data_IF_081292171949
#
_entry.id   IF_081292171949
#
_cell.length_a   1.000
_cell.length_b   1.000
_cell.length_c   1.000
_cell.angle_alpha   90.00
_cell.angle_beta   90.00
_cell.angle_gamma   90.00
#
_symmetry.space_group_name_H-M   'P 1'
#
loop_
_entity.id
_entity.type
_entity.pdbx_description
1 polymer ?
#
# COMPACT_ATOMS: atom_id res chain seq x y z
N UNK A 1 -16.19 2.22 -17.96
CA UNK A 1 -14.64 1.46 -17.23
C UNK A 1 -13.99 1.08 -17.84
N UNK A 2 -12.69 2.07 -16.94
CA UNK A 2 -11.44 2.26 -18.12
C UNK A 2 -10.62 1.13 -17.61
N UNK A 3 -10.41 0.32 -17.87
CA UNK A 3 -9.33 -0.68 -17.30
C UNK A 3 -7.24 -0.50 -18.31
N UNK A 4 -6.33 0.46 -17.13
CA UNK A 4 -5.34 0.45 -17.27
C UNK A 4 -4.25 -0.52 -17.22
N UNK A 5 -4.09 -1.10 -18.41
CA UNK A 5 -2.56 -2.15 -18.18
C UNK A 5 -1.79 -1.87 -18.99
N UNK A 6 -0.23 -2.25 -18.07
CA UNK A 6 1.17 -1.75 -18.04
C UNK A 6 1.64 -3.01 -18.48
N UNK A 7 2.24 -2.78 -19.92
CA UNK A 7 2.66 -3.91 -20.63
C UNK A 7 4.50 -4.08 -20.17
N UNK A 8 4.78 -4.88 -20.10
CA UNK A 8 6.39 -5.12 -19.33
C UNK A 8 7.26 -6.53 -20.25
N UNK A 9 8.12 -6.47 -20.80
CA UNK A 9 8.64 -7.66 -21.45
C UNK A 9 8.79 -8.92 -20.38
N UNK A 10 8.65 -10.06 -21.29
CA UNK A 10 8.20 -11.06 -20.71
C UNK A 10 9.70 -11.43 -19.54
N UNK A 11 10.89 -11.44 -20.39
CA UNK A 11 11.82 -11.82 -19.33
C UNK A 11 11.67 -10.99 -17.97
N UNK A 12 11.27 -9.64 -18.14
CA UNK A 12 11.10 -8.80 -16.72
C UNK A 12 9.57 -9.52 -15.92
N UNK A 13 8.91 -9.67 -16.71
CA UNK A 13 7.85 -10.09 -16.13
C UNK A 13 7.72 -11.14 -15.05
N UNK A 14 8.55 -12.57 -16.10
CA UNK A 14 9.26 -13.79 -15.31
C UNK A 14 9.90 -13.64 -13.72
N UNK A 15 10.43 -12.46 -13.93
CA UNK A 15 11.86 -11.92 -12.72
C UNK A 15 10.83 -11.01 -11.80
N UNK A 16 9.51 -10.79 -11.92
CA UNK A 16 8.60 -10.07 -11.16
C UNK A 16 7.94 -10.55 -9.93
N UNK A 17 7.65 -10.86 -9.06
CA UNK A 17 6.70 -11.15 -7.86
C UNK A 17 5.54 -9.89 -7.69
N UNK A 18 4.52 -10.48 -7.79
CA UNK A 18 3.20 -9.49 -7.53
C UNK A 18 3.10 -9.16 -6.86
N UNK A 19 4.10 -9.55 -5.74
CA UNK A 19 3.71 -8.29 -4.83
C UNK A 19 4.19 -7.12 -4.89
N UNK A 20 5.43 -7.33 -5.63
CA UNK A 20 6.22 -5.65 -5.68
C UNK A 20 6.20 -4.85 -7.19
N UNK A 21 4.91 -5.38 -8.12
CA UNK A 21 5.24 -5.02 -9.24
C UNK A 21 3.64 -4.83 -9.34
N UNK A 22 3.15 -3.87 -11.23
CA UNK A 22 2.04 -3.56 -11.30
C UNK A 22 1.15 -4.62 -12.16
N UNK A 23 -0.04 -4.42 -12.09
CA UNK A 23 -1.00 -6.10 -12.18
C UNK A 23 -1.14 -6.17 -13.75
N UNK A 24 0.13 -7.51 -13.54
CA UNK A 24 0.04 -7.78 -14.99
C UNK A 24 -0.35 -9.21 -14.57
N UNK A 25 -1.85 -9.83 -15.54
CA UNK A 25 -2.44 -11.20 -14.96
C UNK A 25 -1.36 -12.19 -15.64
N UNK A 26 -1.13 -12.75 -15.17
CA UNK A 26 -0.41 -14.06 -15.36
C UNK A 26 -0.86 -14.80 -16.82
N UNK A 27 -0.08 -15.71 -17.23
CA UNK A 27 -0.54 -16.64 -18.54
C UNK A 27 -0.96 -17.47 -17.81
N UNK A 28 -2.46 -17.64 -17.89
CA UNK A 28 -3.63 -18.88 -17.38
C UNK A 28 -4.28 -18.36 -15.87
N UNK A 29 -3.89 -17.35 -15.91
CA UNK A 29 -4.46 -16.69 -14.30
C UNK A 29 -5.44 -15.49 -14.46
N UNK A 30 -6.99 -15.83 -14.15
CA UNK A 30 -8.03 -14.76 -14.16
C UNK A 30 -8.17 -13.51 -13.67
N UNK A 31 -7.28 -13.90 -12.57
CA UNK A 31 -7.65 -12.79 -11.46
C UNK A 31 -6.20 -12.14 -11.41
N UNK A 32 -6.13 -10.41 -11.34
CA UNK A 32 -5.30 -9.41 -10.99
C UNK A 32 -4.76 -9.69 -9.63
N UNK A 33 -3.66 -9.73 -9.31
CA UNK A 33 -3.33 -10.05 -8.02
C UNK A 33 -3.04 -8.86 -7.18
N UNK A 34 -2.96 -7.88 -7.86
CA UNK A 34 -3.01 -6.36 -6.93
C UNK A 34 -4.64 -6.05 -7.00
N UNK A 35 -5.14 -6.31 -5.97
CA UNK A 35 -6.28 -5.83 -6.17
C UNK A 35 -7.32 -4.25 -7.04
N UNK A 36 -8.02 -3.78 -7.58
CA UNK A 36 -8.47 -2.86 -7.62
C UNK A 36 -8.53 -2.01 -6.65
N UNK A 37 -8.56 -2.33 -5.03
CA UNK A 37 -8.90 -1.76 -4.33
C UNK A 37 -8.01 -1.66 -3.19
N UNK A 38 -6.56 -2.16 -4.12
CA UNK A 38 -5.42 -1.72 -3.57
C UNK A 38 -4.47 -0.50 -4.73
N UNK A 39 -5.50 0.09 -5.27
CA UNK A 39 -5.70 1.35 -5.78
C UNK A 39 -5.38 2.38 -4.66
N UNK A 40 -4.18 3.17 -5.00
CA UNK A 40 -4.00 4.01 -3.73
C UNK A 40 -5.13 5.08 -4.06
N UNK A 41 -6.52 4.91 -3.91
CA UNK A 41 -7.38 6.18 -3.69
C UNK A 41 -7.31 7.07 -2.93
N UNK A 42 -7.15 8.13 -3.84
CA UNK A 42 -6.38 9.85 -3.37
C UNK A 42 -5.40 9.66 -2.72
N UNK A 43 -4.35 8.78 -3.10
CA UNK A 43 -2.79 9.28 -3.02
C UNK A 43 -2.09 9.75 -4.68
N UNK A 44 -1.63 10.59 -4.12
CA UNK A 44 -0.60 11.28 -5.39
C UNK A 44 0.47 10.77 -5.21
N UNK A 45 1.43 10.84 -6.70
CA UNK A 45 3.22 10.59 -6.51
C UNK A 45 3.48 11.53 -5.77
N UNK A 46 2.79 12.63 -5.69
CA UNK A 46 3.67 14.25 -4.36
C UNK A 46 3.67 13.62 -3.01
N UNK A 47 2.27 12.93 -2.74
CA UNK A 47 2.16 12.29 -1.60
C UNK A 47 3.16 10.99 -1.18
N UNK A 48 3.08 10.35 -1.78
CA UNK A 48 4.29 9.27 -2.05
C UNK A 48 5.39 9.30 -1.96
N UNK A 49 5.85 10.46 -2.87
CA UNK A 49 6.93 11.04 -2.18
C UNK A 49 7.74 11.69 -0.90
N UNK A 50 6.60 12.32 -0.41
CA UNK A 50 7.06 12.91 0.86
C UNK A 50 7.29 12.02 1.85
N UNK A 51 6.87 10.73 2.10
CA UNK A 51 7.60 10.00 2.26
C UNK A 51 8.66 9.67 2.49
N UNK A 52 9.64 9.84 1.54
CA UNK A 52 10.84 9.61 1.76
C UNK A 52 11.80 10.45 2.24
N UNK A 53 11.25 11.88 2.05
CA UNK A 53 11.46 13.01 3.13
C UNK A 53 11.47 12.75 4.83
N UNK A 54 10.08 12.17 5.57
CA UNK A 54 9.78 11.34 6.28
C UNK A 54 10.45 10.56 6.88
N UNK A 55 11.46 9.47 5.63
CA UNK A 55 12.43 8.79 6.51
C UNK A 55 13.35 9.15 5.93
N UNK A 56 13.75 10.32 6.25
CA UNK A 56 15.54 11.19 6.36
C UNK A 56 16.20 11.11 4.94
N UNK A 57 15.38 10.34 3.52
CA UNK A 57 15.85 10.50 2.22
C UNK A 57 16.49 11.70 1.88
N UNK A 58 17.14 11.92 0.64
CA UNK A 58 17.67 12.91 0.58
C UNK A 58 15.97 13.60 -0.88
N UNK A 59 16.26 14.95 -0.79
CA UNK A 59 15.28 15.66 -1.44
C UNK A 59 14.70 15.60 -3.02
N UNK A 60 15.49 14.00 -3.43
CA UNK A 60 15.70 14.02 -4.79
C UNK A 60 15.20 12.90 -5.44
N UNK A 61 14.35 13.16 -6.28
CA UNK A 61 13.46 11.88 -7.06
C UNK A 61 13.37 10.29 -6.36
N UNK A 62 12.68 10.45 -5.64
CA UNK A 62 11.93 9.11 -4.98
C UNK A 62 11.48 8.34 -6.06
N UNK A 63 10.56 8.82 -6.91
CA UNK A 63 9.75 8.21 -7.59
C UNK A 63 10.38 8.37 -9.24
N UNK A 64 10.65 7.15 -10.08
CA UNK A 64 10.81 7.17 -11.47
C UNK A 64 10.10 6.72 -12.13
N UNK A 65 9.42 7.79 -13.37
CA UNK A 65 8.02 7.52 -14.06
C UNK A 65 8.18 6.17 -14.92
N UNK A 66 7.96 5.33 -15.13
CA UNK A 66 8.10 4.14 -15.62
C UNK A 66 7.06 4.45 -17.40
N UNK A 67 6.34 4.34 -17.01
CA UNK A 67 5.13 4.55 -18.33
C UNK A 67 3.97 5.13 -17.61
N UNK A 68 3.07 6.02 -18.60
CA UNK A 68 2.02 6.77 -18.70
C UNK A 68 1.17 6.27 -19.85
N UNK A 69 -0.18 5.98 -19.07
CA UNK A 69 -1.20 5.35 -20.23
C UNK A 69 -2.66 6.27 -19.75
N UNK A 70 -3.32 6.87 -20.76
CA UNK A 70 -5.02 7.73 -20.22
C UNK A 70 -4.62 8.29 -18.87
N UNK A 71 -5.15 7.99 -17.93
CA UNK A 71 -4.91 8.79 -16.42
C UNK A 71 -4.02 7.83 -15.19
N UNK A 72 -3.51 7.13 -15.70
CA UNK A 72 -2.15 6.07 -15.36
C UNK A 72 -1.16 6.30 -15.43
N UNK A 73 -0.85 6.46 -14.08
CA UNK A 73 0.98 6.16 -14.33
C UNK A 73 1.38 5.47 -13.18
N UNK A 74 2.64 4.73 -13.84
CA UNK A 74 3.78 3.58 -13.06
C UNK A 74 4.87 4.30 -12.78
N UNK A 75 5.10 4.47 -11.74
CA UNK A 75 6.39 4.76 -11.52
C UNK A 75 7.18 3.49 -10.86
N UNK A 76 8.15 3.42 -11.18
CA UNK A 76 9.36 2.74 -9.96
C UNK A 76 9.63 3.53 -8.66
N UNK A 77 9.45 2.84 -7.82
CA UNK A 77 10.32 3.42 -6.48
C UNK A 77 12.20 3.97 -6.79
N UNK A 78 12.76 4.85 -6.94
CA UNK A 78 14.13 5.06 -6.42
C UNK A 78 15.05 3.66 -5.30
N UNK A 79 15.88 3.37 -5.58
CA UNK A 79 16.79 2.17 -5.08
C UNK A 79 17.26 2.52 -3.59
N UNK A 80 17.39 4.22 -3.21
CA UNK A 80 17.24 5.00 -2.28
C UNK A 80 16.14 4.76 -1.20
N UNK A 81 14.62 5.03 -2.32
CA UNK A 81 13.62 5.44 -1.28
C UNK A 81 12.76 3.89 -0.99
N UNK A 82 13.35 2.87 -1.84
CA UNK A 82 12.85 1.70 -1.65
C UNK A 82 13.57 1.03 -0.38
N UNK A 83 15.27 1.41 -0.22
CA UNK A 83 16.21 0.99 0.83
C UNK A 83 15.72 1.68 2.29
N UNK A 84 14.91 3.12 2.05
CA UNK A 84 14.59 4.02 3.07
C UNK A 84 13.62 3.30 3.87
N UNK A 85 12.39 2.61 2.65
CA UNK A 85 11.33 2.07 3.36
C UNK A 85 11.58 0.75 3.88
N UNK A 86 12.43 -0.01 3.49
CA UNK A 86 13.28 -1.20 4.27
C UNK A 86 13.87 -1.21 5.41
N UNK A 87 14.83 -0.21 5.61
CA UNK A 87 15.50 0.24 6.51
C UNK A 87 14.25 0.88 7.80
N UNK A 88 13.31 1.11 7.67
CA UNK A 88 12.22 1.84 8.28
C UNK A 88 11.52 0.63 8.70
N UNK A 89 11.14 -0.40 7.67
CA UNK A 89 10.63 -1.54 8.15
C UNK A 89 10.94 -2.57 9.08
N UNK A 90 12.98 -2.88 9.29
CA UNK A 90 13.71 -3.26 10.22
C UNK A 90 13.68 -2.78 11.53
N UNK A 91 13.52 -1.22 11.63
CA UNK A 91 13.27 -0.42 12.59
C UNK A 91 11.91 -1.03 13.50
N UNK A 92 10.66 -0.81 12.62
CA UNK A 92 9.32 -1.23 13.36
C UNK A 92 9.35 -3.18 13.78
N UNK A 93 10.23 -3.71 12.87
CA UNK A 93 10.45 -5.30 13.61
C UNK A 93 11.16 -5.52 15.03
N UNK A 94 12.23 -4.65 14.67
CA UNK A 94 13.37 -4.46 15.85
C UNK A 94 12.15 -4.29 16.96
N UNK A 95 12.25 -2.44 16.87
CA UNK A 95 10.81 -2.24 18.24
C UNK A 95 9.75 -3.41 18.35
N UNK A 96 9.09 -4.43 17.82
CA UNK A 96 8.34 -5.18 17.78
C UNK A 96 8.44 -6.28 18.62
N UNK A 97 9.82 -6.80 18.51
CA UNK A 97 10.47 -7.96 18.92
C UNK A 97 11.17 -7.46 20.51
N UNK A 98 11.78 -6.33 20.01
CA UNK A 98 12.06 -5.64 22.15
C UNK A 98 11.00 -5.76 22.59
N UNK A 99 9.31 -5.32 22.35
CA UNK A 99 8.08 -4.94 23.03
C UNK A 99 8.11 -6.38 23.57
N UNK A 100 8.13 -7.55 23.10
CA UNK A 100 7.58 -9.24 23.34
C UNK A 100 8.37 -9.25 23.88
N UNK A 101 9.91 -9.24 23.87
CA UNK A 101 10.90 -9.45 25.03
C UNK A 101 10.60 -9.02 26.38
N UNK A 102 10.45 -7.78 26.14
CA UNK A 102 10.04 -7.04 27.60
C UNK A 102 8.45 -7.64 28.13
N UNK A 103 7.82 -8.35 27.45
CA UNK A 103 6.45 -9.12 27.81
C UNK A 103 5.49 -8.06 27.77
N UNK A 104 5.67 -7.12 26.86
CA UNK A 104 4.46 -5.48 27.00
C UNK A 104 3.83 -6.46 25.57
N UNK A 105 2.70 -6.54 25.72
CA UNK A 105 1.70 -7.79 24.63
C UNK A 105 0.84 -6.11 23.88
N UNK A 106 0.87 -4.66 24.16
CA UNK A 106 0.23 -3.85 23.49
C UNK A 106 1.36 -3.46 21.83
N UNK A 107 2.41 -3.73 21.88
CA UNK A 107 3.64 -3.59 21.65
C UNK A 107 3.95 -1.67 21.23
N UNK A 108 3.85 -1.28 22.65
CA UNK A 108 4.06 0.05 22.88
C UNK A 108 4.60 0.99 21.92
N UNK A 109 6.11 0.62 21.69
CA UNK A 109 6.90 1.05 21.51
C UNK A 109 6.71 0.94 19.56
N UNK A 110 6.73 -0.08 19.08
CA UNK A 110 6.41 -0.42 17.85
C UNK A 110 5.38 0.63 17.42
N UNK A 111 3.79 1.15 18.44
CA UNK A 111 2.99 1.24 18.19
C UNK A 111 3.06 2.86 18.02
N UNK A 112 4.22 3.43 18.87
CA UNK A 112 4.33 4.79 19.10
C UNK A 112 5.26 4.87 17.53
N UNK A 113 6.13 4.49 17.55
CA UNK A 113 6.98 4.96 16.10
C UNK A 113 6.21 4.54 14.64
N UNK A 114 5.57 3.77 15.05
CA UNK A 114 4.34 3.44 13.54
C UNK A 114 3.46 4.51 13.61
N UNK A 115 2.95 5.69 14.93
CA UNK A 115 1.89 6.74 14.35
C UNK A 115 2.93 8.25 14.55
N UNK A 116 4.07 8.27 14.87
CA UNK A 116 4.83 8.98 14.19
C UNK A 116 4.63 9.36 12.95
N UNK A 117 5.40 8.00 12.12
CA UNK A 117 5.63 7.61 11.19
C UNK A 117 4.30 8.47 10.08
N UNK A 118 2.89 7.91 11.04
CA UNK A 118 1.64 8.74 10.15
C UNK A 118 1.64 9.92 10.06
N UNK A 119 1.51 10.33 11.35
CA UNK A 119 1.63 11.49 11.75
C UNK A 119 2.45 12.28 10.98
N UNK A 120 4.25 12.70 10.61
CA UNK A 120 5.07 13.21 9.77
C UNK A 120 4.34 13.15 8.71
N UNK A 121 4.13 12.12 8.02
CA UNK A 121 3.48 11.78 6.74
C UNK A 121 2.45 12.78 6.36
N UNK A 122 1.40 12.59 7.04
CA UNK A 122 0.39 13.07 7.32
C UNK A 122 0.93 14.56 7.44
N UNK A 123 1.67 14.97 7.78
CA UNK A 123 1.83 16.60 7.93
C UNK A 123 2.80 17.00 6.92
N UNK A 124 3.24 16.21 6.11
CA UNK A 124 4.40 16.55 4.54
C UNK A 124 3.91 16.75 3.28
N UNK A 125 2.67 15.98 3.37
CA UNK A 125 1.88 16.06 2.26
C UNK A 125 0.61 16.74 1.98
N UNK A 126 0.47 17.28 0.90
CA UNK A 126 -1.08 18.23 0.94
C UNK A 126 -2.07 16.94 0.78
N UNK A 127 -2.41 16.26 1.85
CA UNK A 127 -3.88 15.12 1.74
C UNK A 127 -5.02 15.64 1.52
N UNK A 128 -6.18 14.88 0.67
CA UNK A 128 -7.79 15.17 1.19
C UNK A 128 -8.08 15.68 2.19
N UNK A 129 -9.21 16.40 2.81
CA UNK A 129 -9.50 17.03 3.96
C UNK A 129 -10.11 15.85 4.50
N UNK A 130 -10.54 15.03 4.00
CA UNK A 130 -11.08 13.98 5.18
C UNK A 130 -10.43 12.76 5.10
N UNK A 131 -8.94 13.00 4.99
CA UNK A 131 -8.14 11.45 5.46
C UNK A 131 -7.33 11.95 6.40
N UNK A 132 -7.46 11.05 7.48
CA UNK A 132 -7.28 11.34 8.98
C UNK A 132 -5.86 10.40 9.28
N UNK A 133 -5.50 9.73 8.44
CA UNK A 133 -4.55 8.66 8.62
C UNK A 133 -4.14 8.41 7.43
N UNK A 134 -2.52 7.78 7.47
CA UNK A 134 -2.00 7.40 6.24
C UNK A 134 -1.74 5.72 6.27
N UNK A 135 -1.75 5.13 7.65
CA UNK A 135 -1.67 4.02 8.36
C UNK A 135 -1.60 3.22 7.62
N UNK A 136 -2.77 2.81 6.54
CA UNK A 136 -2.76 1.57 6.04
C UNK A 136 -1.82 1.44 4.89
N UNK A 137 -1.62 3.00 4.03
CA UNK A 137 -0.44 2.97 3.42
C UNK A 137 1.01 2.29 3.57
N UNK A 138 1.45 2.82 4.90
CA UNK A 138 2.13 2.41 5.52
C UNK A 138 2.46 0.51 5.25
N UNK A 139 1.75 -0.22 5.05
CA UNK A 139 1.97 -1.39 4.67
C UNK A 139 3.36 -1.21 3.63
N UNK A 140 3.11 -0.44 2.54
CA UNK A 140 4.48 -0.99 1.67
C UNK A 140 5.88 -0.54 2.18
N UNK A 141 5.96 0.20 3.41
CA UNK A 141 7.34 -0.33 3.74
C UNK A 141 7.21 -1.94 4.13
N UNK A 142 6.49 -2.56 4.53
CA UNK A 142 6.82 -4.20 4.76
C UNK A 142 7.30 -4.73 3.07
N UNK A 143 6.50 -4.25 2.19
CA UNK A 143 6.33 -4.38 0.48
C UNK A 143 7.93 -4.03 -0.26
N UNK A 144 8.68 -3.05 0.60
CA UNK A 144 10.03 -2.15 0.21
C UNK A 144 11.23 -3.38 0.69
N UNK A 145 11.09 -4.48 2.08
CA UNK A 145 11.38 -5.24 2.51
C UNK A 145 11.75 -6.08 1.42
N UNK A 146 10.46 -6.69 1.46
CA UNK A 146 10.94 -8.20 0.30
C UNK A 146 11.10 -7.49 -1.24
N UNK A 147 11.26 -6.42 -1.71
CA UNK A 147 11.35 -5.92 -2.88
C UNK A 147 12.84 -6.15 -2.85
N UNK A 148 13.75 -5.73 -1.49
CA UNK A 148 15.03 -5.58 -1.21
C UNK A 148 15.81 -6.73 -0.64
N UNK A 149 14.67 -7.88 -0.27
CA UNK A 149 15.44 -8.77 -0.06
C UNK A 149 15.43 -10.39 -1.43
N UNK A 150 15.00 -9.47 -2.21
CA UNK A 150 14.53 -10.09 -3.52
C UNK A 150 15.41 -9.78 -4.50
N UNK A 151 16.12 -8.54 -4.36
CA UNK A 151 17.31 -8.10 -5.16
C UNK A 151 16.13 -7.48 -6.54
N UNK A 152 15.09 -7.24 -6.24
CA UNK A 152 13.38 -6.68 -7.00
C UNK A 152 12.86 -5.37 -7.19
N UNK A 153 13.20 -4.62 -7.85
CA UNK A 153 12.43 -3.25 -8.10
C UNK A 153 11.06 -3.43 -7.41
N UNK A 154 10.45 -2.41 -6.61
CA UNK A 154 9.59 -1.59 -6.12
C UNK A 154 8.65 -0.58 -6.76
N UNK A 155 7.40 -1.17 -7.30
CA UNK A 155 6.37 -0.23 -8.50
C UNK A 155 5.19 0.16 -7.40
N UNK A 156 4.81 1.36 -8.18
CA UNK A 156 3.53 2.41 -7.61
C UNK A 156 2.74 2.79 -8.64
N UNK A 157 1.56 2.21 -8.98
CA UNK A 157 0.73 2.44 -9.44
C UNK A 157 -0.37 3.54 -9.07
N UNK A 158 -0.46 4.82 -10.11
CA UNK A 158 -1.94 5.22 -9.86
C UNK A 158 -2.90 5.76 -10.80
N UNK A 159 -4.03 5.73 -10.58
CA UNK A 159 -4.81 5.37 -11.67
C UNK A 159 -6.51 6.12 -11.32
N UNK A 160 -7.12 6.22 -12.61
CA UNK A 160 -8.26 6.48 -12.30
C UNK A 160 -9.15 5.81 -11.56
N UNK A 161 -10.27 6.57 -10.44
CA UNK A 161 -10.80 5.73 -9.48
C UNK A 161 -11.48 4.63 -9.61
N UNK A 162 -11.65 3.88 -9.57
CA UNK A 162 -13.28 2.64 -9.97
C UNK A 162 -14.48 3.13 -9.01
N UNK A 163 -15.52 3.39 -9.57
CA UNK A 163 -16.40 3.42 -9.05
C UNK A 163 -16.54 3.12 -7.82
N UNK A 164 -16.44 3.83 -6.71
CA UNK A 164 -17.36 3.09 -5.05
C UNK A 164 -18.29 2.93 -5.05
N UNK A 165 -19.02 2.20 -4.54
CA UNK A 165 -20.18 1.56 -4.03
C UNK A 165 -20.04 1.68 -2.55
N UNK A 166 -20.70 2.65 -1.94
CA UNK A 166 -20.93 2.59 -0.90
C UNK A 166 -21.92 1.36 -0.29
N UNK A 167 -21.86 1.11 0.44
CA UNK A 167 -22.67 -0.11 0.97
C UNK A 167 -23.44 0.76 2.01
N UNK A 168 -24.35 1.09 1.86
CA UNK A 168 -25.23 1.76 3.12
C UNK A 168 -25.84 0.42 3.81
N UNK A 169 -25.44 -0.05 4.69
CA UNK A 169 -26.08 -0.96 5.75
C UNK A 169 -27.34 -0.17 6.42
N UNK A 170 -28.17 -1.07 6.15
CA UNK A 170 -29.79 -0.89 6.31
C UNK A 170 -29.65 -1.93 7.16
N UNK A 171 -30.29 -1.63 8.47
CA UNK A 171 -30.97 -2.40 9.48
C UNK A 171 -32.27 -3.01 8.67
N UNK A 172 -32.35 -3.76 8.04
CA UNK A 172 -33.78 -4.55 7.74
C UNK A 172 -34.04 -5.94 8.66
N UNK A 173 -35.31 -5.90 9.04
CA UNK A 173 -35.61 -6.89 10.14
C UNK A 173 -34.91 -8.12 9.94
N UNK A 174 -34.24 -8.88 10.44
CA UNK A 174 -33.83 -10.30 10.44
C UNK A 174 -35.01 -10.94 10.65
N UNK A 175 -35.25 -12.23 9.42
CA UNK A 175 -36.85 -12.70 9.71
C UNK A 175 -36.36 -13.86 11.20
N UNK A 176 -36.96 -13.73 12.17
CA UNK A 176 -37.06 -14.00 13.18
C UNK A 176 -37.21 -15.32 13.38
N UNK A 177 -36.52 -16.73 13.77
CA UNK A 177 -36.67 -17.97 13.67
C UNK A 177 -38.92 -17.82 14.07
N UNK A 178 -39.39 -18.71 12.75
CA UNK A 178 -41.11 -19.62 12.82
C UNK A 178 -40.77 -20.12 13.88
N UNK A 179 -41.43 -19.26 15.38
CA UNK A 179 -41.84 -20.33 16.59
C UNK A 179 -43.14 -21.17 15.86
N UNK A 180 -42.76 -22.23 16.04
CA UNK A 180 -44.32 -23.43 15.86
C UNK A 180 -44.30 -23.34 16.78
N UNK A 181 -45.78 -23.32 16.86
CA UNK A 181 -46.97 -23.49 18.18
C UNK A 181 -47.08 -24.74 17.90
N UNK A 182 -47.07 -25.26 19.46
CA UNK A 182 -47.85 -26.71 19.59
C UNK A 182 -48.91 -26.62 19.46
N UNK A 183 -49.34 -27.76 18.58
CA UNK A 183 -51.06 -28.48 18.78
C UNK A 183 -51.02 -29.20 19.62
#
# INVERSE_FOLDING_TARGET
>A
MTCVVFTVPDKRLAAMDVATGPCVPLVNRKTSVVSVHQQEGFERPDQTAALFDVLGGPAENPLVLIEHRGRGWLYRCSDAFMHAMADANELLVRLAEEDKARGDRELTAFQAKSADLDAAWMQKANWHPQMRSARNRLLRIGKAKVARDKAQSLYIWYGPRVPEYVIIAGSGPYPGKHRRSPT
#
